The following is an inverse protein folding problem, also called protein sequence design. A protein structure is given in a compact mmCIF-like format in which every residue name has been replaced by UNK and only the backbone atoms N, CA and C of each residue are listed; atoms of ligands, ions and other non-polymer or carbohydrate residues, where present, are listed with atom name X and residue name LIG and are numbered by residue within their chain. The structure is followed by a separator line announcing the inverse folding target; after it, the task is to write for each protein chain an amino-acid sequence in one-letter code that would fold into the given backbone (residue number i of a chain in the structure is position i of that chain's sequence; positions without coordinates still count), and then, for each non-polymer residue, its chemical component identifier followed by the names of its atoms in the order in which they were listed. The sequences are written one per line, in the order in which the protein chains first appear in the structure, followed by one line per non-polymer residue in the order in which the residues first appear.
data_IF_219699084585
#
_entry.id   IF_219699084585
#
_cell.length_a   1.000
_cell.length_b   1.000
_cell.length_c   1.000
_cell.angle_alpha   90.00
_cell.angle_beta   90.00
_cell.angle_gamma   90.00
#
_symmetry.space_group_name_H-M   'P 1'
#
loop_
_entity.id
_entity.type
_entity.pdbx_description
1 polymer ?
#
# COMPACT_ATOMS: atom_id res chain seq x y z
N UNK A 1 9.29 4.62 -15.67
CA UNK A 1 10.04 3.62 -15.10
C UNK A 1 10.04 4.16 -13.47
N UNK A 2 10.25 5.52 -13.21
CA UNK A 2 10.49 6.24 -12.01
C UNK A 2 9.36 5.53 -10.92
N UNK A 3 7.85 6.29 -11.42
CA UNK A 3 6.74 6.61 -11.18
C UNK A 3 6.17 5.00 -10.42
N UNK A 4 6.59 4.33 -11.44
CA UNK A 4 6.47 2.77 -11.01
C UNK A 4 7.14 2.34 -9.93
N UNK A 5 8.32 2.34 -9.71
CA UNK A 5 8.97 1.54 -8.85
C UNK A 5 8.81 2.72 -7.58
N UNK A 6 8.32 3.57 -7.61
CA UNK A 6 8.33 4.34 -6.41
C UNK A 6 7.01 4.37 -5.91
N UNK A 7 5.90 4.08 -6.64
CA UNK A 7 4.69 3.41 -6.38
C UNK A 7 4.54 2.17 -5.69
N UNK A 8 5.42 1.16 -6.60
CA UNK A 8 5.49 -0.04 -5.94
C UNK A 8 6.29 0.05 -4.77
N UNK A 9 7.26 0.61 -4.30
CA UNK A 9 7.91 1.15 -2.86
C UNK A 9 7.12 1.68 -2.16
N UNK A 10 5.74 2.69 -1.75
CA UNK A 10 5.31 2.99 -1.47
C UNK A 10 4.04 1.81 -0.90
N UNK A 11 3.43 1.12 -1.94
CA UNK A 11 2.84 0.08 -1.83
C UNK A 11 3.00 -0.89 -0.97
N UNK A 12 4.54 -1.23 -0.71
CA UNK A 12 5.03 -1.87 0.05
C UNK A 12 4.97 -1.59 1.63
N UNK A 13 5.77 -0.12 1.24
CA UNK A 13 5.81 0.23 2.76
C UNK A 13 4.02 0.34 3.43
N UNK A 14 3.28 0.67 2.54
CA UNK A 14 1.93 0.49 3.23
C UNK A 14 1.33 -0.69 4.11
N UNK A 15 1.99 -1.81 3.15
CA UNK A 15 1.70 -3.33 3.80
C UNK A 15 2.60 -3.68 4.91
N UNK A 16 3.57 -3.08 4.96
CA UNK A 16 4.60 -3.26 6.31
C UNK A 16 4.29 -2.28 7.26
N UNK A 17 3.54 -1.33 7.08
CA UNK A 17 3.45 -0.15 8.30
C UNK A 17 2.60 -0.66 8.91
N UNK A 18 1.59 -1.97 8.69
CA UNK A 18 1.09 -2.76 9.88
C UNK A 18 1.60 -3.80 11.17
N UNK A 19 2.44 -4.10 9.99
CA UNK A 19 3.61 -4.86 11.16
C UNK A 19 4.04 -4.23 12.27
N UNK A 20 5.03 -2.78 11.58
CA UNK A 20 5.38 -1.94 12.62
C UNK A 20 4.45 -1.49 13.30
N UNK A 21 3.45 -1.06 12.91
CA UNK A 21 1.88 -0.68 14.04
C UNK A 21 1.96 -1.43 15.45
N UNK A 22 1.59 -2.47 14.56
CA UNK A 22 1.39 -3.39 15.83
C UNK A 22 2.76 -3.36 16.70
N UNK A 23 3.68 -2.89 16.54
CA UNK A 23 5.04 -3.34 17.93
C UNK A 23 5.21 -1.51 18.71
N UNK A 24 3.56 -0.76 18.38
CA UNK A 24 3.27 0.77 18.49
C UNK A 24 2.16 0.21 19.53
N UNK A 25 0.79 1.68 20.05
CA UNK A 25 0.26 1.08 21.03
C UNK A 25 -1.03 1.21 19.75
N UNK A 26 -1.29 0.57 18.81
CA UNK A 26 -2.17 0.51 17.75
C UNK A 26 -3.49 -0.41 18.53
N UNK A 27 -2.84 -1.97 18.93
CA UNK A 27 -3.74 -2.76 19.41
C UNK A 27 -4.44 -2.37 20.99
N UNK A 28 -3.78 -1.56 21.62
CA UNK A 28 -4.41 -0.96 22.92
C UNK A 28 -5.60 0.25 22.56
N UNK A 29 -5.04 1.62 21.64
CA UNK A 29 -5.89 2.66 20.91
C UNK A 29 -7.01 1.96 20.60
N UNK A 30 -7.14 0.84 19.60
CA UNK A 30 -8.62 0.34 19.07
C UNK A 30 -8.94 -0.99 19.61
N UNK A 31 -8.68 -1.16 20.67
CA UNK A 31 -9.07 -2.00 21.38
C UNK A 31 -9.15 -3.85 20.82
N UNK A 32 -7.98 -3.59 19.73
CA UNK A 32 -8.39 -4.63 19.21
C UNK A 32 -6.92 -5.69 19.53
N UNK A 33 -7.44 -7.17 19.03
CA UNK A 33 -6.14 -8.10 19.35
C UNK A 33 -5.30 -8.58 18.79
N UNK A 34 -3.97 -9.24 18.28
CA UNK A 34 -3.43 -9.82 16.80
C UNK A 34 -3.98 -10.02 15.97
N UNK A 35 -5.14 -11.05 16.70
CA UNK A 35 -6.05 -12.49 15.80
C UNK A 35 -6.76 -10.85 15.20
N UNK A 36 -7.54 -10.31 15.55
CA UNK A 36 -8.12 -9.02 14.69
C UNK A 36 -7.42 -8.47 13.45
N UNK A 37 -6.58 -8.00 14.23
CA UNK A 37 -5.00 -7.31 12.61
C UNK A 37 -4.84 -8.84 11.88
N UNK A 38 -4.60 -9.83 12.32
CA UNK A 38 -4.28 -10.73 11.00
C UNK A 38 -5.52 -11.29 10.44
N UNK A 39 -6.49 -11.03 10.62
CA UNK A 39 -8.22 -11.05 9.91
C UNK A 39 -8.10 -9.91 9.10
N UNK A 40 -8.25 -8.23 9.54
CA UNK A 40 -7.85 -7.39 8.51
C UNK A 40 -7.31 -7.80 7.83
N UNK A 41 -5.76 -8.46 7.56
CA UNK A 41 -4.71 -8.89 6.62
C UNK A 41 -5.22 -9.72 5.46
N UNK A 42 -5.79 -10.99 5.99
CA UNK A 42 -6.63 -11.73 5.09
C UNK A 42 -7.75 -11.47 4.70
N UNK A 43 -8.87 -10.03 4.76
CA UNK A 43 -9.98 -9.33 4.47
C UNK A 43 -9.08 -8.75 3.22
N UNK A 44 -7.74 -7.70 3.50
CA UNK A 44 -7.34 -7.31 2.20
C UNK A 44 -6.63 -8.46 1.20
N UNK A 45 -6.39 -9.43 1.60
CA UNK A 45 -5.43 -10.54 0.58
C UNK A 45 -7.08 -10.61 -0.06
N UNK A 46 -7.96 -10.97 0.45
CA UNK A 46 -9.20 -11.47 -0.36
C UNK A 46 -10.34 -10.17 -1.06
N UNK A 47 -9.75 -8.76 -0.85
CA UNK A 47 -9.84 -7.78 -1.55
C UNK A 47 -9.49 -7.88 -2.80
N UNK A 48 -7.73 -8.16 -2.62
CA UNK A 48 -6.65 -8.05 -4.02
C UNK A 48 -7.39 -9.48 -4.84
N UNK A 49 -7.43 -10.52 -4.71
CA UNK A 49 -8.19 -11.74 -5.23
C UNK A 49 -9.53 -11.28 -6.10
N UNK A 50 -10.57 -10.77 -5.18
CA UNK A 50 -11.72 -10.35 -5.54
C UNK A 50 -11.28 -9.26 -7.09
N UNK A 51 -10.60 -8.52 -6.83
CA UNK A 51 -10.08 -7.00 -7.68
C UNK A 51 -9.24 -7.46 -8.67
N UNK A 52 -8.24 -8.11 -8.24
CA UNK A 52 -7.69 -8.31 -10.12
C UNK A 52 -8.01 -8.83 -11.14
N UNK A 53 -8.91 -9.25 -11.42
CA UNK A 53 -9.40 -9.52 -12.89
C UNK A 53 -10.13 -8.44 -13.14
N UNK A 54 -11.59 -7.67 -12.45
CA UNK A 54 -12.06 -6.75 -12.52
C UNK A 54 -11.14 -5.25 -13.21
N UNK A 55 -9.76 -5.55 -12.33
CA UNK A 55 -9.17 -4.18 -12.35
C UNK A 55 -8.27 -4.48 -13.45
N UNK A 56 -8.09 -5.47 -13.96
CA UNK A 56 -7.63 -5.82 -15.30
C UNK A 56 -8.22 -5.42 -16.36
N UNK A 57 -9.40 -5.32 -16.34
CA UNK A 57 -10.45 -5.54 -17.56
C UNK A 57 -10.34 -3.68 -17.66
N UNK A 58 -10.32 -3.42 -16.48
CA UNK A 58 -10.75 -1.88 -16.68
C UNK A 58 -9.02 -0.84 -16.81
N UNK A 59 -7.82 -1.88 -16.70
CA UNK A 59 -7.06 -1.07 -17.22
C UNK A 59 -7.11 -0.85 -18.57
N UNK A 60 -7.43 -2.42 -19.46
CA UNK A 60 -7.55 -2.26 -20.37
C UNK A 60 -8.17 -1.55 -21.22
N UNK A 61 -9.11 -1.27 -20.96
CA UNK A 61 -9.96 0.21 -21.41
C UNK A 61 -9.87 1.37 -21.70
N UNK A 62 -9.47 1.24 -20.05
CA UNK A 62 -8.82 3.15 -19.76
C UNK A 62 -7.67 3.71 -19.97
N UNK A 63 -6.62 1.97 -20.54
CA UNK A 63 -5.01 2.67 -21.11
C UNK A 63 -4.32 2.80 -19.03
N UNK A 64 -3.58 2.25 -19.07
CA UNK A 64 -2.75 1.79 -18.37
C UNK A 64 -2.32 2.94 -17.50
N UNK A 65 -1.54 4.13 -17.96
CA UNK A 65 -1.28 5.00 -17.59
C UNK A 65 -2.37 5.61 -16.52
N UNK A 66 -3.49 5.77 -16.64
CA UNK A 66 -4.67 6.63 -16.17
C UNK A 66 -4.95 5.60 -15.63
N UNK A 67 -5.01 4.27 -15.42
CA UNK A 67 -5.77 3.63 -14.31
C UNK A 67 -5.03 3.72 -13.33
N UNK A 68 -3.66 2.82 -13.52
CA UNK A 68 -2.43 3.16 -12.73
C UNK A 68 -2.57 4.35 -11.83
N UNK A 69 -2.23 5.73 -11.91
CA UNK A 69 -2.74 6.55 -11.45
C UNK A 69 -3.79 6.97 -10.32
N UNK A 70 -4.88 6.55 -11.24
CA UNK A 70 -6.41 6.34 -10.27
C UNK A 70 -6.18 5.75 -8.60
N UNK A 71 -5.77 4.38 -9.55
CA UNK A 71 -5.60 3.61 -8.17
C UNK A 71 -4.41 4.16 -6.90
N UNK A 72 -3.41 4.64 -7.53
CA UNK A 72 -2.52 5.49 -6.70
C UNK A 72 -3.48 6.50 -6.04
N UNK A 73 -4.49 7.13 -6.13
CA UNK A 73 -5.19 8.07 -5.65
C UNK A 73 -5.73 7.70 -4.78
N UNK A 74 -6.39 7.05 -5.12
CA UNK A 74 -7.76 6.55 -4.44
C UNK A 74 -7.30 5.35 -3.31
N UNK A 75 -6.29 4.47 -3.28
CA UNK A 75 -5.53 3.90 -2.39
C UNK A 75 -5.16 4.62 -1.31
N UNK A 76 -4.21 5.38 -2.10
CA UNK A 76 -3.41 6.48 -0.98
C UNK A 76 -4.30 7.47 -0.43
N UNK A 77 -5.75 7.95 -0.38
CA UNK A 77 -6.80 8.33 -0.05
C UNK A 77 -7.08 7.45 1.10
N UNK A 78 -7.45 5.90 0.74
CA UNK A 78 -7.88 4.67 2.10
C UNK A 78 -6.75 5.05 3.17
N UNK A 79 -5.49 4.69 2.56
CA UNK A 79 -4.61 4.57 3.41
C UNK A 79 -4.27 5.73 4.70
N UNK A 80 -4.97 7.24 4.02
CA UNK A 80 -4.74 8.19 5.16
C UNK A 80 -6.41 7.95 6.15
N UNK A 81 -7.03 7.69 5.31
CA UNK A 81 -8.22 7.58 6.36
C UNK A 81 -8.28 6.27 7.59
N UNK A 82 -7.57 5.65 7.02
CA UNK A 82 -7.37 4.50 8.27
C UNK A 82 -6.34 4.90 9.57
N UNK A 83 -5.70 6.59 9.21
CA UNK A 83 -5.19 6.74 10.07
C UNK A 83 -6.20 7.47 11.52
N UNK A 84 -7.38 7.56 11.31
CA UNK A 84 -8.49 8.16 11.86
C UNK A 84 -9.31 6.85 11.92
N UNK A 85 -9.45 5.44 11.95
CA UNK A 85 -10.18 4.89 12.48
C UNK A 85 -10.32 4.41 13.68
N UNK A 86 -11.70 4.53 14.47
CA UNK A 86 -11.81 4.26 15.92
C UNK A 86 -12.59 3.10 16.12
N UNK A 87 -12.91 2.26 15.44
CA UNK A 87 -13.51 1.15 15.35
C UNK A 87 -12.91 -0.33 14.62
N UNK A 88 -13.21 -0.96 15.20
CA UNK A 88 -12.93 -2.41 14.68
C UNK A 88 -13.67 -2.84 13.66
N UNK A 89 -14.72 -2.46 12.94
CA UNK A 89 -15.46 -2.43 12.05
C UNK A 89 -14.76 -1.31 10.46
N UNK A 90 -14.41 -0.27 10.98
CA UNK A 90 -13.79 0.76 10.41
C UNK A 90 -12.53 0.49 9.48
N UNK A 91 -11.54 -0.24 10.79
CA UNK A 91 -10.33 -1.07 9.96
C UNK A 91 -10.91 -1.97 9.59
N UNK A 92 -11.63 -3.21 9.22
CA UNK A 92 -11.27 -4.35 8.40
C UNK A 92 -12.29 -3.68 7.07
N UNK A 93 -13.01 -2.46 7.16
CA UNK A 93 -13.39 -1.56 5.89
C UNK A 93 -12.43 -1.41 4.93
N UNK A 94 -11.40 -0.15 5.55
CA UNK A 94 -10.19 -0.18 5.16
C UNK A 94 -9.26 -0.88 4.51
N UNK A 95 -9.11 -2.54 5.10
CA UNK A 95 -7.98 -2.73 5.26
C UNK A 95 -8.98 -3.71 3.83
N UNK A 96 -10.48 -4.27 3.55
CA UNK A 96 -10.46 -4.46 2.44
C UNK A 96 -10.75 -3.32 1.17
N UNK A 97 -11.07 -2.56 1.30
CA UNK A 97 -11.16 -1.36 0.23
C UNK A 97 -9.40 -1.02 -0.16
N UNK A 98 -8.74 -1.23 1.12
CA UNK A 98 -7.23 -1.20 0.42
C UNK A 98 -6.87 -2.19 -0.70
N UNK A 99 -7.14 -3.64 -0.31
CA UNK A 99 -7.06 -4.46 -0.70
C UNK A 99 -7.45 -4.38 -2.54
N UNK A 100 -8.79 -4.07 -2.45
CA UNK A 100 -9.78 -4.34 -3.44
C UNK A 100 -8.70 -2.64 -4.31
N UNK A 101 -8.20 -1.94 -3.84
CA UNK A 101 -7.88 -0.82 -4.98
C UNK A 101 -5.97 -1.07 -5.13
N UNK A 102 -5.58 -1.97 -4.18
CA UNK A 102 -3.91 -2.16 -4.28
C UNK A 102 -4.03 -3.14 -4.86
N UNK A 103 -4.93 -4.53 -5.21
CA UNK A 103 -4.96 -5.49 -6.25
C UNK A 103 -4.45 -5.03 -7.56
N UNK A 104 -5.03 -4.41 -8.62
CA UNK A 104 -4.33 -4.58 -9.76
C UNK A 104 -3.37 -3.61 -10.06
N UNK A 105 -2.38 -2.92 -8.87
CA UNK A 105 -1.40 -2.26 -9.20
C UNK A 105 0.15 -2.98 -9.84
N UNK A 106 0.28 -4.49 -9.07
CA UNK A 106 1.17 -4.90 -9.38
C UNK A 106 1.26 -5.42 -11.08
N UNK A 107 0.16 -6.19 -11.56
CA UNK A 107 -0.38 -6.98 -13.11
C UNK A 107 0.04 -5.95 -13.94
N UNK A 108 -1.05 -4.79 -13.22
CA UNK A 108 -0.94 -3.78 -14.08
C UNK A 108 0.46 -2.60 -14.28
N UNK A 109 1.34 -3.05 -13.73
CA UNK A 109 2.73 -2.21 -14.20
C UNK A 109 3.62 -3.35 -14.76
N UNK A 110 3.27 -4.76 -14.56
CA UNK A 110 3.97 -5.88 -15.26
C UNK A 110 3.18 -5.39 -17.00
N UNK A 111 2.57 -5.15 -17.16
CA UNK A 111 1.32 -5.37 -18.33
C UNK A 111 2.14 -3.69 -19.17
N UNK A 112 2.55 -2.69 -17.88
CA UNK A 112 2.42 -1.14 -18.98
C UNK A 112 4.32 -1.74 -19.16
N UNK A 113 4.61 -2.09 -18.28
CA UNK A 113 6.37 -2.61 -18.88
C UNK A 113 6.41 -3.59 -19.87
N UNK A 114 5.58 -4.49 -20.24
CA UNK A 114 5.52 -5.25 -20.97
C UNK A 114 4.57 -4.53 -22.42
N UNK A 115 4.37 -3.75 -22.57
CA UNK A 115 3.50 -3.11 -23.69
C UNK A 115 4.46 -1.93 -24.53
N UNK A 116 5.60 -1.16 -23.42
CA UNK A 116 6.61 -0.32 -23.44
C UNK A 116 8.42 -0.84 -24.05
N UNK A 117 7.97 -1.71 -23.41
CA UNK A 117 9.59 -3.01 -23.78
C UNK A 117 9.68 -3.80 -24.50
N UNK A 118 11.01 -4.11 -25.43
CA UNK A 118 11.01 -5.37 -25.67
C UNK A 118 11.33 -6.50 -24.87
N UNK A 119 11.26 -7.91 -25.60
CA UNK A 119 11.18 -9.12 -25.28
C UNK A 119 12.96 -8.96 -24.24
N UNK A 120 13.52 -8.51 -24.94
CA UNK A 120 15.26 -8.55 -24.50
C UNK A 120 15.25 -7.40 -23.30
N UNK A 121 14.78 -6.49 -23.33
CA UNK A 121 15.17 -5.60 -22.30
C UNK A 121 13.91 -5.86 -20.79
N UNK A 122 12.96 -6.24 -21.10
CA UNK A 122 11.62 -6.74 -20.01
C UNK A 122 12.14 -7.61 -18.97
N UNK A 123 12.97 -8.02 -19.11
CA UNK A 123 13.50 -8.91 -17.45
C UNK A 123 14.50 -8.36 -17.18
N UNK A 124 15.36 -6.88 -17.56
CA UNK A 124 15.98 -6.23 -16.76
C UNK A 124 14.92 -5.19 -16.29
N UNK A 125 13.99 -4.58 -16.72
CA UNK A 125 12.99 -3.79 -16.73
C UNK A 125 12.00 -4.47 -15.49
N UNK A 126 11.95 -5.61 -15.37
CA UNK A 126 10.88 -6.26 -14.38
C UNK A 126 12.01 -6.56 -13.19
N UNK A 127 13.03 -6.41 -13.25
CA UNK A 127 13.66 -6.77 -12.02
C UNK A 127 14.06 -5.39 -11.09
N UNK A 128 14.32 -4.00 -11.80
CA UNK A 128 14.23 -3.19 -11.35
C UNK A 128 13.14 -2.81 -10.57
N UNK A 129 11.82 -2.81 -11.48
CA UNK A 129 10.47 -2.74 -10.82
C UNK A 129 10.53 -3.79 -9.42
N UNK A 130 10.93 -4.40 -9.22
CA UNK A 130 10.80 -5.61 -8.44
C UNK A 130 12.34 -5.26 -7.27
N UNK A 131 12.88 -4.39 -7.53
CA UNK A 131 13.61 -3.73 -6.95
C UNK A 131 13.08 -3.04 -5.79
N UNK A 132 12.10 -2.00 -6.24
CA UNK A 132 11.21 -1.03 -5.23
C UNK A 132 10.62 -1.89 -4.42
N UNK A 133 10.23 -3.06 -4.28
CA UNK A 133 9.60 -3.73 -3.37
C UNK A 133 10.76 -4.28 -2.11
N UNK A 134 12.02 -4.71 -2.76
CA UNK A 134 12.99 -5.25 -1.41
C UNK A 134 13.58 -4.34 -0.62
N UNK A 135 13.82 -2.62 -2.04
CA UNK A 135 13.82 -2.08 -1.12
C UNK A 135 12.88 -1.53 -0.21
N UNK A 136 12.05 -0.98 -0.33
CA UNK A 136 10.67 -0.75 0.45
C UNK A 136 10.99 -1.71 2.04
N UNK A 137 10.84 -3.20 1.48
CA UNK A 137 11.34 -4.04 2.74
C UNK A 137 11.95 -3.72 3.63
N UNK A 138 13.73 -3.69 2.97
CA UNK A 138 14.46 -3.47 3.72
C UNK A 138 14.42 -2.07 4.64
N UNK A 139 14.05 -1.13 3.91
CA UNK A 139 14.24 0.29 4.46
C UNK A 139 12.71 0.67 5.56
N UNK A 140 11.90 0.06 5.76
CA UNK A 140 10.80 0.09 5.57
C UNK A 140 10.81 0.06 7.38
N UNK A 141 11.21 -0.86 7.70
CA UNK A 141 11.81 -0.72 9.61
C UNK A 141 11.98 0.41 10.22
N UNK A 142 13.79 0.74 9.22
CA UNK A 142 14.31 1.93 9.96
C UNK A 142 13.15 3.21 9.64
N UNK A 143 12.31 3.32 8.96
CA UNK A 143 12.04 4.16 8.22
C UNK A 143 10.59 4.44 9.23
N UNK A 144 10.04 3.39 9.49
CA UNK A 144 9.07 3.62 10.84
C UNK A 144 9.81 3.51 11.82
N UNK A 145 10.57 2.80 12.72
CA UNK A 145 11.08 3.07 14.21
C UNK A 145 11.81 5.03 13.82
N UNK A 146 12.17 5.32 12.60
CA UNK A 146 12.69 7.01 12.98
C UNK A 146 10.53 7.55 13.50
N UNK A 147 9.71 7.20 12.34
CA UNK A 147 8.65 7.64 12.67
C UNK A 147 7.58 7.44 14.31
N UNK A 148 7.83 6.19 14.28
CA UNK A 148 7.37 6.03 15.85
C UNK A 148 7.67 6.60 16.89
N UNK A 149 8.84 7.75 16.56
CA UNK A 149 9.63 8.43 17.56
C UNK A 149 9.38 9.66 17.96
N UNK A 150 7.53 9.94 17.01
CA UNK A 150 7.32 11.20 17.05
C UNK A 150 6.35 10.77 17.59
N UNK A 151 5.74 9.81 18.11
CA UNK A 151 3.87 9.46 18.81
C UNK A 151 4.62 10.80 20.44
N UNK A 152 2.98 11.39 20.16
CA UNK A 152 3.10 12.56 21.04
C UNK A 152 2.72 13.46 20.40
N UNK A 153 3.65 14.05 19.27
CA UNK A 153 3.40 15.02 18.58
C UNK A 153 2.36 15.55 18.19
N UNK A 154 1.45 16.36 18.14
CA UNK A 154 0.52 17.02 18.02
C UNK A 154 -0.82 15.68 18.83
N UNK A 155 -0.73 15.15 19.47
CA UNK A 155 -1.75 14.63 20.10
C UNK A 155 -1.80 13.41 19.66
N UNK A 156 -1.24 13.04 18.43
CA UNK A 156 -1.61 11.88 17.46
C UNK A 156 -0.32 10.58 18.17
N UNK A 157 -1.08 8.99 17.60
CA UNK A 157 0.17 8.30 18.39
C UNK A 157 0.75 7.99 17.08
N UNK A 158 2.37 7.21 17.55
CA UNK A 158 3.15 6.62 16.69
C UNK A 158 2.55 6.10 15.21
N UNK A 159 1.61 5.11 15.50
CA UNK A 159 0.78 3.99 14.92
C UNK A 159 0.24 5.31 13.61
N UNK A 160 0.02 6.55 14.09
CA UNK A 160 -1.17 7.38 12.86
C UNK A 160 0.26 8.45 12.31
N UNK A 161 1.06 8.70 12.86
CA UNK A 161 2.02 9.05 11.67
C UNK A 161 2.52 7.57 10.83
N UNK A 162 2.79 6.51 10.81
CA UNK A 162 3.01 5.75 10.05
C UNK A 162 1.90 5.74 8.84
N UNK A 163 0.60 5.74 8.78
CA UNK A 163 -0.56 5.76 8.25
C UNK A 163 -0.42 7.29 7.10
N UNK A 164 -0.16 8.36 7.86
CA UNK A 164 0.06 9.38 7.42
C UNK A 164 1.36 9.55 6.67
N UNK A 165 2.19 9.40 6.50
CA UNK A 165 3.72 9.44 6.47
C UNK A 165 3.98 8.74 5.04
N UNK A 166 2.95 7.19 4.81
CA UNK A 166 3.30 6.62 4.07
C UNK A 166 2.29 7.17 2.67
N UNK A 167 0.99 7.58 3.52
CA UNK A 167 -0.03 8.45 2.23
C UNK A 167 0.49 9.58 1.59
N UNK A 168 1.20 10.16 1.98
CA UNK A 168 2.62 11.63 1.17
C UNK A 168 2.98 11.00 0.31
N UNK A 169 3.95 9.86 0.83
CA UNK A 169 4.67 9.61 -0.36
C UNK A 169 4.64 8.94 -1.25
N UNK A 170 2.89 8.95 -1.62
CA UNK A 170 2.47 8.37 -2.75
C UNK A 170 2.90 9.42 -3.37
N UNK A 171 3.53 9.12 -4.48
CA UNK A 171 3.79 10.05 -5.99
C UNK A 171 2.37 10.88 -6.51
N UNK A 172 2.44 11.34 -6.41
CA UNK A 172 1.18 12.18 -6.98
C UNK A 172 1.65 12.52 -7.98
N UNK A 173 1.09 12.15 -9.63
CA UNK A 173 1.55 12.52 -10.81
C UNK A 173 1.78 13.94 -11.00
#
# INVERSE_FOLDING_TARGET
MPLLISGFFVLQLDRSNIGNALTDTLTTDLGITTDDVNLGNQLMSAGIVIAEIPSNLILQRLGAPVWLTLQMLIWGTIALTQAWCTNIHSFYATRFLLGVFEGGYIPGGQYMLALFYTREELALRTAIFYFGNYSATATGSLIAAGILKMAGMQGLSGWQWLFISASRLCPLP
#
